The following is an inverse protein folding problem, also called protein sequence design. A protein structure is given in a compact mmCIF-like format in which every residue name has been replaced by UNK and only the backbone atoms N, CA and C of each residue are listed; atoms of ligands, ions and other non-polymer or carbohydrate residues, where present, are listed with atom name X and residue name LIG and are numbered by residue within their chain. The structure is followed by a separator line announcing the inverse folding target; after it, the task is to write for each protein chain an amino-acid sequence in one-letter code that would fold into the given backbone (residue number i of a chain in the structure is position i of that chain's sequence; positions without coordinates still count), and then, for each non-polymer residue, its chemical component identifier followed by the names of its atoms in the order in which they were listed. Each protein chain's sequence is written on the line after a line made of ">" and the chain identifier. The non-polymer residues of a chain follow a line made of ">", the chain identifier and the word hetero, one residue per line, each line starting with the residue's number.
data_IF_317664622012
#
_entry.id   IF_317664622012
#
_cell.length_a   1.000
_cell.length_b   1.000
_cell.length_c   1.000
_cell.angle_alpha   90.00
_cell.angle_beta   90.00
_cell.angle_gamma   90.00
#
_symmetry.space_group_name_H-M   'P 1'
#
loop_
_entity.id
_entity.type
_entity.pdbx_description
1 polymer ?
#
# COMPACT_ATOMS: atom_id res chain seq x y z
N UNK A 1 18.77 -12.68 7.58
CA UNK A 1 16.99 -12.29 7.13
C UNK A 1 16.56 -12.25 8.52
N UNK A 2 15.76 -11.68 8.56
CA UNK A 2 15.16 -12.09 10.29
C UNK A 2 13.88 -12.57 9.70
N UNK A 3 13.38 -13.24 8.74
CA UNK A 3 12.53 -13.67 8.11
C UNK A 3 11.20 -13.12 8.10
N UNK A 4 11.13 -11.84 7.63
CA UNK A 4 10.12 -11.10 7.41
C UNK A 4 9.56 -11.24 6.03
N UNK A 5 8.71 -11.45 5.93
CA UNK A 5 7.60 -11.95 4.84
C UNK A 5 7.81 -10.57 4.00
N UNK A 6 7.77 -9.92 2.77
CA UNK A 6 7.91 -9.62 1.88
C UNK A 6 7.82 -9.60 0.84
N UNK A 7 6.92 -10.25 -0.34
CA UNK A 7 6.87 -10.78 -1.04
C UNK A 7 7.52 -9.55 -2.23
N UNK A 8 6.93 -8.38 -2.46
CA UNK A 8 7.25 -7.80 -3.36
C UNK A 8 8.17 -6.28 -3.04
N UNK A 9 8.31 -6.06 -1.99
CA UNK A 9 9.07 -5.28 -1.29
C UNK A 9 8.17 -3.82 -1.08
N UNK A 10 7.15 -4.20 -0.12
CA UNK A 10 6.59 -3.09 0.56
C UNK A 10 7.29 -2.77 1.82
N UNK A 11 7.79 -3.31 2.19
CA UNK A 11 9.07 -2.59 3.36
C UNK A 11 10.34 -2.03 2.41
N UNK A 12 10.96 -3.14 1.86
CA UNK A 12 12.36 -2.10 1.69
C UNK A 12 12.03 -1.24 0.31
N UNK A 13 10.60 -0.90 -0.73
CA UNK A 13 10.27 0.14 -1.07
C UNK A 13 9.80 1.30 -1.01
N UNK A 14 8.18 0.61 -0.40
CA UNK A 14 7.70 1.41 0.04
C UNK A 14 7.83 2.62 0.97
N UNK A 15 8.36 2.12 2.31
CA UNK A 15 8.89 2.86 3.43
C UNK A 15 9.62 2.90 3.06
N UNK A 16 10.83 2.78 2.69
CA UNK A 16 11.86 3.48 2.46
C UNK A 16 11.72 4.20 1.35
N UNK A 17 11.07 4.78 0.51
CA UNK A 17 10.36 5.48 -0.42
C UNK A 17 9.67 6.67 0.15
N UNK A 18 8.74 6.40 0.94
CA UNK A 18 8.05 7.08 2.04
C UNK A 18 8.69 8.15 3.20
N UNK A 19 9.67 7.57 3.82
CA UNK A 19 10.80 7.76 4.29
C UNK A 19 12.01 9.34 3.69
N UNK A 20 12.13 8.63 2.92
CA UNK A 20 13.15 9.51 1.83
C UNK A 20 12.21 10.70 1.32
N UNK A 21 10.86 10.82 0.85
CA UNK A 21 9.80 11.63 0.68
C UNK A 21 9.43 12.43 1.60
N UNK A 22 9.38 11.96 2.98
CA UNK A 22 9.16 12.63 3.80
C UNK A 22 10.07 14.02 4.57
N UNK A 23 11.25 12.95 4.61
CA UNK A 23 12.78 14.02 4.41
C UNK A 23 13.10 15.42 3.71
N UNK A 24 12.89 14.67 2.30
CA UNK A 24 12.72 15.66 0.93
C UNK A 24 12.44 17.01 1.53
N UNK A 25 10.46 16.12 1.80
CA UNK A 25 9.48 17.42 2.02
C UNK A 25 10.42 18.61 3.39
N UNK A 26 10.59 18.00 4.09
CA UNK A 26 11.22 19.11 5.60
C UNK A 26 12.78 19.70 4.79
N UNK A 27 13.59 19.03 3.93
CA UNK A 27 14.46 19.54 3.42
C UNK A 27 13.96 20.96 2.65
N UNK A 28 12.68 20.84 1.57
CA UNK A 28 12.55 21.39 0.37
C UNK A 28 11.63 22.64 1.46
N UNK A 29 10.89 22.09 2.41
CA UNK A 29 9.86 23.50 3.18
C UNK A 29 8.96 23.49 2.56
N UNK A 30 7.78 24.37 2.72
CA UNK A 30 6.48 24.42 2.75
C UNK A 30 6.21 25.49 1.33
N UNK A 31 5.63 24.98 0.91
CA UNK A 31 5.00 25.37 -0.71
C UNK A 31 4.15 26.84 -0.31
N UNK A 32 4.50 27.84 -1.30
CA UNK A 32 3.57 29.18 -0.95
C UNK A 32 2.25 28.53 -1.02
N UNK A 33 1.09 29.96 0.03
CA UNK A 33 0.16 28.81 -0.17
C UNK A 33 -0.30 27.54 1.25
N UNK A 34 0.60 26.90 1.62
CA UNK A 34 0.46 25.85 2.39
C UNK A 34 -0.39 26.02 3.53
N UNK A 35 -1.39 25.62 3.86
CA UNK A 35 -2.24 25.73 5.06
C UNK A 35 -3.02 27.04 5.33
N UNK A 36 -3.15 27.55 3.90
CA UNK A 36 -3.55 29.28 3.56
C UNK A 36 -4.73 28.57 2.39
N UNK A 37 -3.75 28.20 1.69
CA UNK A 37 -4.91 27.75 -0.01
C UNK A 37 -5.15 26.41 -0.15
N UNK A 38 -5.91 26.24 -0.98
CA UNK A 38 -6.77 24.61 -1.62
C UNK A 38 -5.52 24.46 -2.81
N UNK A 39 -4.45 23.42 -2.35
CA UNK A 39 -3.23 23.52 -3.61
C UNK A 39 -3.87 22.01 -4.45
N UNK A 40 -4.47 22.39 -5.50
CA UNK A 40 -5.08 21.04 -6.11
C UNK A 40 -4.23 20.80 -7.18
N UNK A 41 -3.92 19.76 -7.76
CA UNK A 41 -2.99 19.25 -8.92
C UNK A 41 -3.19 19.74 -10.24
N UNK A 42 -2.33 20.02 -11.16
CA UNK A 42 -1.82 20.52 -12.00
C UNK A 42 -3.17 20.20 -12.74
N UNK A 43 -3.06 18.70 -12.80
CA UNK A 43 -4.17 18.29 -14.25
C UNK A 43 -4.51 16.93 -13.78
N UNK A 44 -5.85 17.19 -12.89
CA UNK A 44 -6.75 15.86 -12.56
C UNK A 44 -6.36 14.59 -13.70
N UNK A 45 -6.87 14.86 -14.76
CA UNK A 45 -7.09 14.04 -15.84
C UNK A 45 -5.84 13.27 -15.95
N UNK A 46 -4.69 14.18 -16.46
CA UNK A 46 -3.33 13.41 -16.18
C UNK A 46 -2.91 12.76 -14.58
N UNK A 47 -3.25 13.23 -13.97
CA UNK A 47 -3.06 12.00 -12.56
C UNK A 47 -3.77 10.80 -12.60
N UNK A 48 -5.15 11.21 -13.03
CA UNK A 48 -5.87 9.56 -13.03
C UNK A 48 -5.15 8.70 -14.50
N UNK A 49 -4.54 9.65 -15.48
CA UNK A 49 -4.12 8.67 -16.46
C UNK A 49 -3.30 7.88 -15.79
N UNK A 50 -1.81 8.60 -14.88
CA UNK A 50 -0.65 8.55 -14.27
C UNK A 50 -0.89 6.98 -13.25
N UNK A 51 -2.30 7.28 -13.15
CA UNK A 51 -2.58 6.38 -11.74
C UNK A 51 -2.98 5.27 -12.08
N UNK A 52 -3.54 5.11 -13.48
CA UNK A 52 -4.37 3.64 -14.49
C UNK A 52 -2.68 3.40 -15.11
N UNK A 53 -1.92 3.78 -15.42
CA UNK A 53 -0.38 3.54 -15.85
C UNK A 53 0.09 2.81 -14.76
N UNK A 54 0.46 3.08 -13.79
CA UNK A 54 0.90 2.73 -12.25
C UNK A 54 0.11 1.92 -11.72
N UNK A 55 -1.34 1.40 -12.03
CA UNK A 55 -2.03 0.13 -11.85
C UNK A 55 -1.39 -0.66 -12.64
N UNK A 56 -1.59 -0.32 -13.97
CA UNK A 56 -1.12 -1.43 -14.86
C UNK A 56 -0.02 -2.13 -14.42
N UNK A 57 0.97 -1.13 -14.55
CA UNK A 57 2.77 -1.51 -13.99
C UNK A 57 2.95 -2.39 -12.74
N UNK A 58 2.13 -1.95 -12.14
CA UNK A 58 2.19 -3.21 -10.39
C UNK A 58 1.48 -4.61 -10.70
N UNK A 59 1.38 -4.57 -11.85
CA UNK A 59 0.95 -6.81 -11.62
C UNK A 59 2.20 -6.93 -12.57
N UNK A 60 2.99 -6.36 -13.15
CA UNK A 60 4.08 -6.83 -13.36
C UNK A 60 4.80 -6.41 -12.08
N UNK A 61 4.90 -5.64 -11.20
CA UNK A 61 5.91 -5.10 -10.59
C UNK A 61 5.47 -6.50 -8.79
N UNK A 62 4.21 -6.85 -8.51
CA UNK A 62 3.49 -7.90 -7.63
C UNK A 62 3.49 -9.09 -8.62
N UNK A 63 3.09 -9.50 -9.36
CA UNK A 63 3.02 -10.98 -10.27
C UNK A 63 4.43 -11.34 -10.36
N UNK A 64 5.32 -10.30 -11.12
CA UNK A 64 6.80 -10.71 -11.65
C UNK A 64 7.50 -10.76 -10.25
N UNK A 65 7.27 -10.79 -9.33
CA UNK A 65 7.77 -11.06 -8.29
C UNK A 65 8.13 -12.15 -7.87
N UNK A 66 7.19 -12.88 -8.25
CA UNK A 66 7.23 -14.41 -8.48
C UNK A 66 7.87 -15.37 -9.03
N UNK A 67 8.86 -14.86 -9.87
CA UNK A 67 9.84 -14.50 -11.03
C UNK A 67 9.53 -15.83 -11.72
N UNK A 68 7.87 -16.43 -11.73
CA UNK A 68 7.59 -17.38 -12.86
C UNK A 68 6.66 -16.92 -13.10
N UNK A 69 6.48 -17.50 -14.38
CA UNK A 69 4.91 -18.00 -14.37
C UNK A 69 3.90 -19.11 -13.87
N UNK A 70 3.96 -19.09 -12.68
CA UNK A 70 2.87 -20.19 -11.96
C UNK A 70 1.93 -19.68 -11.05
N UNK A 71 0.93 -20.56 -10.43
CA UNK A 71 0.01 -20.41 -9.26
C UNK A 71 0.34 -18.92 -8.57
N UNK A 72 1.34 -18.38 -7.77
CA UNK A 72 1.52 -17.87 -7.12
C UNK A 72 1.87 -16.00 -7.80
N UNK A 73 2.31 -16.32 -8.92
CA UNK A 73 2.27 -15.40 -9.76
C UNK A 73 0.52 -14.78 -10.11
N UNK A 74 0.21 -15.78 -10.54
CA UNK A 74 -1.90 -15.55 -10.91
C UNK A 74 -2.29 -15.12 -9.33
N UNK A 75 -1.69 -15.33 -8.04
CA UNK A 75 -2.66 -14.98 -6.80
C UNK A 75 -2.63 -13.65 -6.36
N UNK A 76 -0.89 -12.96 -6.88
CA UNK A 76 -0.17 -12.56 -6.64
C UNK A 76 -1.10 -11.27 -7.49
N UNK A 77 -1.28 -11.87 -8.88
CA UNK A 77 -1.68 -10.57 -9.47
C UNK A 77 -3.38 -10.09 -9.36
N UNK A 78 -3.79 -11.72 -8.62
CA UNK A 78 -5.83 -11.25 -8.12
C UNK A 78 -5.39 -10.30 -7.01
N UNK A 79 -4.63 -10.72 -5.93
CA UNK A 79 -4.73 -9.72 -5.04
C UNK A 79 -4.70 -8.28 -5.02
N UNK A 80 -3.52 -8.33 -5.84
CA UNK A 80 -3.40 -6.91 -6.59
C UNK A 80 -4.67 -6.39 -6.86
N UNK A 81 -5.42 -6.66 -7.86
CA UNK A 81 -6.70 -6.10 -8.75
C UNK A 81 -7.61 -6.27 -7.62
N UNK A 82 -7.75 -7.04 -5.96
CA UNK A 82 -8.63 -7.76 -5.35
C UNK A 82 -8.53 -5.75 -3.95
N UNK A 83 -7.20 -5.70 -3.89
CA UNK A 83 -7.04 -5.04 -2.97
C UNK A 83 -6.86 -3.75 -3.20
N UNK A 84 -6.40 -3.36 -4.55
CA UNK A 84 -6.13 -1.88 -5.28
C UNK A 84 -8.14 -1.56 -5.07
N UNK A 85 -8.82 -2.20 -6.16
CA UNK A 85 -10.25 -1.73 -5.98
C UNK A 85 -11.01 -1.54 -4.61
N UNK A 86 -10.51 -2.71 -3.45
CA UNK A 86 -11.17 -2.73 -2.61
C UNK A 86 -10.98 -1.30 -1.61
N UNK A 87 -9.94 -0.49 -1.75
CA UNK A 87 -8.95 0.31 -1.23
C UNK A 87 -9.55 1.53 -1.97
N UNK A 88 -9.85 1.50 -3.43
CA UNK A 88 -10.30 2.85 -3.79
C UNK A 88 -11.94 2.77 -3.12
N UNK A 89 -12.53 1.78 -3.20
CA UNK A 89 -13.96 2.04 -2.79
C UNK A 89 -14.11 2.27 -1.53
N UNK A 90 -13.64 1.78 -0.64
CA UNK A 90 -13.77 2.53 0.80
C UNK A 90 -12.64 3.97 1.39
N UNK A 91 -11.52 4.17 0.53
CA UNK A 91 -11.21 6.01 0.49
C UNK A 91 -12.60 6.72 0.06
N UNK A 92 -12.90 6.14 -1.10
CA UNK A 92 -14.31 7.04 -1.63
C UNK A 92 -15.37 7.45 -0.57
N UNK A 93 -15.73 5.92 -0.29
CA UNK A 93 -16.84 5.62 1.32
C UNK A 93 -15.96 6.85 2.45
N UNK A 94 -15.08 6.92 2.82
CA UNK A 94 -14.51 7.16 3.67
C UNK A 94 -14.52 9.14 3.70
N UNK A 95 -14.25 9.04 2.02
CA UNK A 95 -14.03 10.63 1.83
C UNK A 95 -15.83 11.20 1.31
N UNK A 96 -16.61 10.68 1.59
CA UNK A 96 -18.25 11.12 1.30
C UNK A 96 -18.66 10.82 3.09
N UNK A 97 -17.97 9.94 3.98
CA UNK A 97 -18.96 10.36 5.29
C UNK A 97 -18.26 11.49 5.37
N UNK A 98 -17.22 11.79 5.59
CA UNK A 98 -15.87 12.91 6.23
C UNK A 98 -15.98 14.54 5.51
N UNK A 99 -15.68 14.09 4.14
CA UNK A 99 -16.05 15.28 3.30
C UNK A 99 -17.39 15.70 2.78
N UNK A 100 -18.23 14.78 2.84
CA UNK A 100 -19.48 15.02 1.98
C UNK A 100 -19.63 14.38 0.80
N UNK A 101 -18.14 14.41 -0.10
CA UNK A 101 -18.37 14.05 -1.46
C UNK A 101 -16.86 13.21 -1.47
N UNK A 102 -17.08 12.47 -2.48
CA UNK A 102 -15.87 11.51 -2.77
C UNK A 102 -15.00 12.37 -4.05
N UNK A 103 -14.01 12.22 -4.38
CA UNK A 103 -13.31 13.34 -5.25
C UNK A 103 -12.51 11.70 -6.29
N UNK A 104 -11.97 12.16 -7.47
CA UNK A 104 -11.46 11.33 -8.36
C UNK A 104 -9.89 11.25 -7.67
N UNK A 105 -9.53 12.27 -7.25
CA UNK A 105 -8.15 12.11 -6.68
C UNK A 105 -8.20 11.14 -5.54
N UNK A 106 -9.34 11.46 -5.04
CA UNK A 106 -9.47 10.05 -3.90
C UNK A 106 -9.38 8.72 -4.48
N UNK A 107 -10.28 8.89 -5.52
CA UNK A 107 -10.28 7.29 -6.14
C UNK A 107 -8.80 6.61 -6.56
N UNK A 108 -8.20 7.78 -7.40
CA UNK A 108 -6.64 7.26 -7.56
C UNK A 108 -5.89 7.12 -5.89
N UNK A 109 -6.07 8.01 -5.21
CA UNK A 109 -4.97 7.88 -3.98
C UNK A 109 -5.46 6.43 -2.85
N UNK A 110 -6.58 6.39 -3.65
CA UNK A 110 -7.41 4.79 -2.79
C UNK A 110 -6.99 3.42 -3.50
N UNK A 111 -6.52 3.99 -4.80
CA UNK A 111 -6.22 2.72 -5.96
C UNK A 111 -4.89 2.56 -5.30
N UNK A 112 -3.76 3.90 -5.07
CA UNK A 112 -2.26 4.06 -4.97
C UNK A 112 -2.60 3.13 -3.27
N UNK A 113 -2.98 3.46 -2.52
CA UNK A 113 -2.91 2.89 -0.94
C UNK A 113 -3.32 1.23 -0.99
N UNK A 114 -4.52 0.51 -1.92
CA UNK A 114 -4.39 -0.84 -2.00
C UNK A 114 -3.18 -1.25 -2.78
N UNK A 115 -2.89 -1.26 -3.54
CA UNK A 115 -1.23 -1.14 -4.44
C UNK A 115 -0.26 -1.48 -3.40
N UNK A 116 0.01 -0.46 -2.64
CA UNK A 116 1.11 -0.11 -1.65
C UNK A 116 0.59 -0.99 -0.51
N UNK A 117 0.11 -1.37 -0.10
CA UNK A 117 -0.39 -1.87 1.34
C UNK A 117 -0.54 -3.41 0.65
N UNK A 118 -1.02 -3.85 -0.33
CA UNK A 118 -1.18 -5.49 -0.82
C UNK A 118 0.19 -6.09 -1.41
N UNK A 119 0.88 -4.72 -1.95
CA UNK A 119 3.35 -5.55 -1.99
C UNK A 119 3.43 -6.29 -1.46
N UNK A 120 3.51 -6.08 0.41
CA UNK A 120 4.35 -7.22 0.99
C UNK A 120 3.31 -8.63 1.14
N UNK A 121 2.07 -8.55 0.63
CA UNK A 121 0.85 -9.84 1.20
C UNK A 121 0.59 -10.38 0.01
N UNK A 122 0.74 -9.98 -1.25
CA UNK A 122 0.29 -10.31 -1.98
C UNK A 122 0.26 -11.72 -3.24
N UNK A 123 1.52 -12.65 -2.44
CA UNK A 123 1.70 -13.62 -2.97
C UNK A 123 1.53 -14.71 -1.44
N UNK A 124 1.25 -14.36 -0.54
CA UNK A 124 0.97 -14.73 0.65
C UNK A 124 0.10 -14.84 1.54
N UNK A 125 -1.15 -14.25 0.80
CA UNK A 125 -2.26 -14.38 1.53
C UNK A 125 -3.48 -14.95 0.99
N UNK A 126 -4.36 -15.30 0.69
CA UNK A 126 -5.61 -15.61 0.45
C UNK A 126 -6.56 -14.26 0.06
N UNK A 127 -7.12 -14.85 -1.31
CA UNK A 127 -7.97 -13.20 -1.24
C UNK A 127 -8.91 -12.60 -0.51
N UNK A 128 -9.51 -13.59 0.05
CA UNK A 128 -9.83 -12.71 1.18
C UNK A 128 -9.57 -11.71 2.15
N UNK A 129 -7.79 -12.19 2.74
CA UNK A 129 -7.16 -11.48 3.08
C UNK A 129 -6.41 -10.15 2.10
N UNK A 130 -6.40 -10.51 1.04
CA UNK A 130 -6.77 -8.68 -0.31
C UNK A 130 -7.38 -8.05 -0.18
N UNK A 131 -8.81 -8.49 0.22
CA UNK A 131 -10.08 -7.85 0.02
C UNK A 131 -9.80 -7.10 1.90
N UNK A 132 -9.14 -7.45 2.67
CA UNK A 132 -9.60 -7.30 3.95
C UNK A 132 -8.67 -6.08 3.93
N UNK A 133 -7.22 -6.43 3.73
CA UNK A 133 -6.45 -5.47 3.41
C UNK A 133 -5.99 -4.10 2.68
N UNK A 134 -7.27 -4.25 1.52
CA UNK A 134 -7.53 -3.37 0.76
C UNK A 134 -7.98 -2.66 1.17
N UNK A 135 -9.50 -2.48 1.87
CA UNK A 135 -10.80 -1.81 2.77
C UNK A 135 -9.77 -1.35 3.66
N UNK A 136 -8.93 -1.65 4.85
CA UNK A 136 -8.04 -0.96 5.55
C UNK A 136 -7.52 0.11 4.90
N UNK A 137 -6.73 -0.35 4.02
CA UNK A 137 -5.34 0.29 3.34
C UNK A 137 -6.34 1.80 2.93
N UNK A 138 -7.62 1.68 2.19
CA UNK A 138 -8.25 3.07 1.78
C UNK A 138 -8.24 4.17 3.02
N UNK A 139 -9.20 3.30 4.11
CA UNK A 139 -9.35 4.63 5.34
C UNK A 139 -7.76 4.84 6.12
N UNK A 140 -7.43 3.72 6.46
CA UNK A 140 -5.75 4.40 7.29
C UNK A 140 -5.19 5.41 6.40
N UNK A 141 -4.62 5.27 4.74
CA UNK A 141 -3.98 5.77 4.58
C UNK A 141 -4.52 8.00 4.05
N UNK A 142 -6.19 7.03 4.03
CA UNK A 142 -6.67 8.55 4.09
C UNK A 142 -6.73 9.28 5.01
N UNK A 143 -6.50 8.50 6.19
CA UNK A 143 -6.16 9.28 7.65
C UNK A 143 -4.66 9.61 7.28
N UNK A 144 -3.92 8.98 6.96
CA UNK A 144 -2.23 9.37 6.52
C UNK A 144 -2.05 10.50 5.44
N UNK A 145 -3.07 10.79 4.92
CA UNK A 145 -2.63 11.94 4.11
C UNK A 145 -3.30 13.04 4.81
N UNK A 146 -4.56 13.18 5.74
CA UNK A 146 -5.32 13.76 6.00
C UNK A 146 -4.47 14.38 7.60
N UNK A 147 -4.68 14.06 8.50
CA UNK A 147 -4.55 13.61 9.56
C UNK A 147 -3.21 13.80 10.42
N UNK A 148 -2.12 12.47 9.68
CA UNK A 148 -0.83 12.18 9.66
C UNK A 148 -0.35 13.09 9.51
N UNK A 149 -0.29 13.73 8.32
CA UNK A 149 0.39 14.88 7.65
C UNK A 149 0.19 15.99 8.04
N UNK A 150 -0.70 16.33 9.12
CA UNK A 150 -0.54 17.71 9.46
C UNK A 150 -0.43 17.65 11.04
N UNK A 151 -0.24 16.49 11.82
CA UNK A 151 0.78 16.02 12.84
C UNK A 151 1.96 16.21 12.70
N UNK A 152 2.68 15.40 11.22
CA UNK A 152 4.30 15.83 11.11
C UNK A 152 4.52 17.37 10.44
N UNK A 153 3.44 18.12 9.93
CA UNK A 153 3.68 19.25 10.12
C UNK A 153 4.31 19.84 8.76
N UNK A 154 4.85 18.69 7.80
CA UNK A 154 5.26 18.16 6.41
C UNK A 154 4.60 18.76 5.37
N UNK A 155 5.03 19.81 4.48
CA UNK A 155 4.32 19.40 2.76
C UNK A 155 4.76 18.26 2.11
N UNK A 156 4.27 17.49 2.49
CA UNK A 156 4.00 16.13 1.88
C UNK A 156 3.62 16.42 0.77
N UNK A 157 3.88 16.71 -0.47
CA UNK A 157 2.62 17.34 -1.94
C UNK A 157 1.94 16.37 -2.50
N UNK A 158 3.16 15.35 -2.62
CA UNK A 158 2.29 14.03 -3.44
C UNK A 158 2.04 13.09 -2.50
N UNK A 159 1.55 13.34 -0.89
CA UNK A 159 1.08 12.11 -0.04
C UNK A 159 1.88 10.69 0.29
N UNK A 160 3.38 11.08 -0.29
CA UNK A 160 4.18 9.91 -0.09
C UNK A 160 4.25 9.34 0.78
N UNK A 161 4.49 9.55 1.72
CA UNK A 161 4.65 9.23 3.28
C UNK A 161 3.18 9.10 3.93
N UNK A 162 1.88 9.94 3.51
CA UNK A 162 0.45 9.33 3.71
C UNK A 162 0.27 7.83 3.16
N UNK A 163 1.03 7.85 2.07
CA UNK A 163 0.35 6.49 1.06
C UNK A 163 1.59 5.07 1.05
N UNK A 164 2.70 5.39 0.63
CA UNK A 164 3.52 4.41 0.77
C UNK A 164 3.85 3.99 2.40
N UNK A 165 4.22 5.30 3.01
CA UNK A 165 4.88 4.71 4.28
C UNK A 165 3.67 3.87 4.79
N UNK A 166 2.46 4.79 5.53
CA UNK A 166 1.45 4.59 6.30
C UNK A 166 0.77 2.77 5.50
N UNK A 167 0.56 2.88 4.23
CA UNK A 167 0.04 1.64 3.37
C UNK A 167 0.79 0.63 3.41
N UNK A 168 2.60 0.74 3.59
CA UNK A 168 3.57 0.00 3.84
C UNK A 168 4.11 -0.65 5.02
N UNK A 169 3.12 -0.02 6.05
CA UNK A 169 3.52 -0.59 7.36
C UNK A 169 2.62 -1.37 7.49
N UNK A 170 1.74 -0.73 7.38
CA UNK A 170 -0.09 -1.62 7.40
C UNK A 170 -0.17 -2.72 6.43
N UNK A 171 0.64 -2.49 5.14
CA UNK A 171 0.40 -4.21 4.87
C UNK A 171 1.27 -4.93 5.11
N UNK A 172 2.80 -4.77 5.47
CA UNK A 172 3.83 -5.41 6.16
C UNK A 172 3.06 -5.99 7.71
N UNK A 173 2.31 -5.85 8.62
CA UNK A 173 1.61 -5.71 9.53
C UNK A 173 0.82 -7.10 9.48
N UNK A 174 -0.35 -6.70 8.54
CA UNK A 174 -1.02 -7.42 8.01
C UNK A 174 -1.02 -8.76 7.29
N UNK A 175 0.24 -8.61 5.96
CA UNK A 175 0.91 -9.72 5.50
C UNK A 175 1.06 -10.98 6.71
N UNK A 176 2.08 -10.10 7.86
CA UNK A 176 1.60 -11.09 9.54
C UNK A 176 0.59 -11.54 9.75
N UNK A 177 -0.47 -11.59 9.65
CA UNK A 177 -1.95 -11.86 10.05
C UNK A 177 -2.42 -12.49 9.18
N UNK A 178 -3.00 -12.41 7.88
CA UNK A 178 -2.98 -13.07 7.03
C UNK A 178 -2.35 -13.69 5.96
N UNK A 179 -1.21 -14.05 6.66
CA UNK A 179 -0.18 -15.32 5.78
C UNK A 179 -0.93 -16.37 6.65
N UNK A 180 -1.10 -16.45 7.61
CA UNK A 180 -1.70 -17.16 8.49
C UNK A 180 -2.59 -18.65 7.73
N UNK A 181 -2.49 -19.82 7.34
CA UNK A 181 -3.07 -20.81 6.45
C UNK A 181 -4.40 -21.18 6.85
N UNK A 182 -4.77 -20.91 8.25
CA UNK A 182 -6.20 -21.13 8.73
C UNK A 182 -7.20 -19.90 7.96
N UNK A 183 -6.07 -18.55 7.62
CA UNK A 183 -6.89 -17.43 6.62
C UNK A 183 -6.77 -17.85 5.51
N UNK A 184 -6.35 -18.74 4.53
CA UNK A 184 -6.03 -18.46 3.20
C UNK A 184 -4.90 -18.39 3.40
N UNK A 185 -3.69 -18.14 3.91
CA UNK A 185 -2.51 -17.68 3.70
C UNK A 185 -1.88 -19.00 3.01
N UNK A 186 -0.91 -18.92 1.59
CA UNK A 186 0.32 -19.64 1.37
C UNK A 186 1.60 -20.13 1.87
N UNK A 187 1.92 -21.15 1.78
CA UNK A 187 3.03 -21.80 1.97
C UNK A 187 4.11 -20.92 1.15
N UNK A 188 5.30 -20.87 1.87
CA UNK A 188 6.69 -20.43 1.25
C UNK A 188 7.88 -21.02 1.51
N UNK A 189 9.01 -20.70 0.71
CA UNK A 189 10.20 -21.54 0.71
C UNK A 189 10.97 -20.72 1.67
N UNK A 190 11.76 -20.99 2.72
CA UNK A 190 12.83 -19.96 3.24
C UNK A 190 14.42 -20.52 2.74
N UNK A 191 14.38 -20.00 1.98
CA UNK A 191 16.08 -19.94 1.26
C UNK A 191 17.28 -19.79 2.16
N UNK A 192 16.98 -19.51 3.31
CA UNK A 192 18.11 -19.39 4.53
C UNK A 192 17.73 -21.08 5.06
N UNK A 193 16.69 -21.05 5.54
CA UNK A 193 16.60 -22.39 6.28
C UNK A 193 16.56 -23.37 5.50
N UNK A 194 16.50 -23.15 3.96
CA UNK A 194 16.31 -23.79 2.71
C UNK A 194 15.21 -25.74 3.31
N UNK A 195 14.40 -24.96 3.64
CA UNK A 195 13.11 -25.55 3.94
C UNK A 195 11.91 -25.13 3.95
N UNK A 196 10.81 -25.71 3.73
CA UNK A 196 9.64 -24.99 3.81
C UNK A 196 9.40 -23.83 4.54
N UNK A 197 8.66 -22.83 5.01
CA UNK A 197 8.33 -21.73 6.03
C UNK A 197 7.35 -22.26 6.87
N UNK A 198 7.64 -21.76 8.41
CA UNK A 198 6.87 -22.57 9.35
C UNK A 198 6.07 -20.88 9.64
N UNK A 199 5.12 -20.76 9.40
CA UNK A 199 3.97 -19.67 9.95
C UNK A 199 4.05 -19.50 11.15
N UNK A 200 4.75 -18.34 11.69
CA UNK A 200 4.33 -17.52 13.51
C UNK A 200 4.13 -16.08 13.25
N UNK A 201 3.12 -16.25 13.54
CA UNK A 201 2.43 -14.88 13.51
C UNK A 201 3.10 -13.88 15.04
N UNK A 202 3.51 -14.36 15.90
CA UNK A 202 4.31 -13.46 16.96
C UNK A 202 5.86 -12.61 16.49
N UNK A 203 6.11 -13.98 15.31
CA UNK A 203 7.53 -13.57 14.70
C UNK A 203 7.42 -12.64 13.72
N UNK A 204 6.35 -12.67 12.54
CA UNK A 204 6.18 -11.48 11.80
C UNK A 204 5.70 -10.33 12.31
N UNK A 205 5.03 -10.34 13.16
CA UNK A 205 4.43 -8.59 13.96
C UNK A 205 6.13 -8.18 14.53
N UNK A 206 7.00 -8.70 15.10
CA UNK A 206 7.97 -8.86 16.06
C UNK A 206 9.13 -8.31 15.32
N UNK A 207 9.27 -7.80 13.81
CA UNK A 207 10.06 -7.77 13.08
C UNK A 207 9.90 -6.67 11.95
#
# INVERSE_FOLDING_TARGET
>A
AKGALDFAGGTVVHINAAVAGLIGAYFLGKRRGYGKEALYPHSLTMTMIGASLLWFGWFGFNAGSALEANGIAGLAFINTWIATAAAAVSWMFAEWIFKKHPSMLGAASGALSGLVAITPACGFVGVGGALVIGLLAGVVCLWGVTGLKKLLGADDSLDVFGVHGVGGILGAMLTGVFAAPALGGTSWWDYVANAPGAYDMAAQLKI
#
